data_IF_329834255361
#
_entry.id   IF_329834255361
#
_cell.length_a   1.000
_cell.length_b   1.000
_cell.length_c   1.000
_cell.angle_alpha   90.00
_cell.angle_beta   90.00
_cell.angle_gamma   90.00
#
_symmetry.space_group_name_H-M   'P 1'
#
loop_
_entity.id
_entity.type
_entity.pdbx_description
1 polymer ?
#
# COMPACT_ATOMS: atom_id res chain seq x y z
N UNK A 1 -8.75 42.73 -2.87
CA UNK A 1 -8.75 41.12 -3.07
C UNK A 1 -9.61 40.00 -2.32
N UNK A 2 -10.10 39.61 -3.02
CA UNK A 2 -11.46 38.53 -2.91
C UNK A 2 -10.76 37.53 -2.03
N UNK A 3 -10.79 37.06 -0.56
CA UNK A 3 -11.11 36.33 0.23
C UNK A 3 -10.83 35.08 0.18
N UNK A 4 -10.07 34.04 -0.35
CA UNK A 4 -10.04 32.94 -0.67
C UNK A 4 -10.83 31.98 0.57
N UNK A 5 -11.40 30.82 -0.33
CA UNK A 5 -12.71 30.16 0.34
C UNK A 5 -11.88 29.61 1.44
N UNK A 6 -12.37 29.44 2.26
CA UNK A 6 -11.29 28.23 3.65
C UNK A 6 -11.88 26.56 2.99
N UNK A 7 -10.95 25.48 3.12
CA UNK A 7 -11.04 24.59 2.72
C UNK A 7 -10.91 23.24 3.97
N UNK A 8 -11.63 22.72 4.32
CA UNK A 8 -11.73 22.03 5.69
C UNK A 8 -11.83 20.24 5.34
N UNK A 9 -11.18 19.96 6.24
CA UNK A 9 -11.05 18.57 6.49
C UNK A 9 -12.02 17.92 7.14
N UNK A 10 -13.45 17.25 6.48
CA UNK A 10 -14.29 16.55 6.95
C UNK A 10 -13.92 15.39 7.67
N UNK A 11 -13.49 15.05 7.01
CA UNK A 11 -13.39 13.01 6.97
C UNK A 11 -12.02 12.71 6.35
N UNK A 12 -12.04 11.26 7.05
CA UNK A 12 -10.90 10.34 6.52
C UNK A 12 -11.12 8.86 6.56
N UNK A 13 -10.47 8.01 5.54
CA UNK A 13 -10.17 6.29 5.69
C UNK A 13 -8.86 6.24 4.88
N UNK A 14 -9.08 4.81 5.69
CA UNK A 14 -7.54 3.97 5.60
C UNK A 14 -7.67 2.54 4.70
N UNK A 15 -6.91 2.69 3.79
CA UNK A 15 -7.21 1.02 3.76
C UNK A 15 -6.12 0.30 4.92
N UNK A 16 -7.09 -0.93 5.20
CA UNK A 16 -6.18 -1.52 6.14
C UNK A 16 -5.95 -3.12 5.44
N UNK A 17 -4.70 -3.51 4.82
CA UNK A 17 -4.59 -4.47 3.90
C UNK A 17 -4.97 -6.14 5.08
N UNK A 18 -5.38 -6.90 4.26
CA UNK A 18 -5.76 -8.29 5.21
C UNK A 18 -4.25 -8.87 5.73
N UNK A 19 -4.11 -9.41 6.99
CA UNK A 19 -3.12 -10.27 7.35
C UNK A 19 -2.51 -11.33 6.13
N UNK A 20 -3.33 -11.52 5.17
CA UNK A 20 -2.49 -12.40 4.43
C UNK A 20 -1.65 -11.89 3.31
N UNK A 21 -1.56 -10.15 3.58
CA UNK A 21 -0.34 -9.81 2.46
C UNK A 21 0.84 -9.25 3.53
N UNK A 22 0.41 -9.25 5.19
CA UNK A 22 1.87 -8.97 5.71
C UNK A 22 3.28 -10.04 5.33
N UNK A 23 4.24 -9.65 5.47
CA UNK A 23 5.53 -9.79 4.84
C UNK A 23 6.42 -9.36 6.07
N UNK A 24 6.83 -10.38 7.21
CA UNK A 24 7.75 -10.51 8.09
C UNK A 24 9.00 -10.29 7.65
N UNK A 25 10.02 -9.52 8.38
CA UNK A 25 11.31 -9.70 7.81
C UNK A 25 12.00 -11.26 7.32
N UNK A 26 11.12 -11.98 8.05
CA UNK A 26 12.32 -12.99 7.76
C UNK A 26 11.76 -13.79 6.51
N UNK A 27 10.32 -13.38 6.00
CA UNK A 27 9.78 -14.11 4.96
C UNK A 27 10.39 -13.20 3.74
N UNK A 28 10.30 -11.84 4.05
CA UNK A 28 10.96 -11.00 2.65
C UNK A 28 12.58 -11.31 2.74
N UNK A 29 13.02 -11.61 3.50
CA UNK A 29 14.59 -12.10 3.50
C UNK A 29 15.30 -13.56 2.56
N UNK A 30 14.04 -14.38 3.18
CA UNK A 30 13.58 -15.33 2.05
C UNK A 30 13.15 -15.58 0.50
N UNK A 31 12.30 -14.42 0.40
CA UNK A 31 12.16 -14.00 -1.13
C UNK A 31 13.37 -13.35 -1.52
N UNK A 32 14.32 -12.39 -0.68
CA UNK A 32 15.30 -11.58 -1.92
C UNK A 32 16.16 -12.77 -1.94
N UNK A 33 16.43 -13.59 -1.21
CA UNK A 33 17.70 -14.88 -1.13
C UNK A 33 17.63 -15.55 -2.45
N UNK A 34 15.89 -16.37 -2.64
CA UNK A 34 15.15 -16.97 -3.47
C UNK A 34 15.15 -16.23 -5.18
N UNK A 35 14.97 -14.81 -5.10
CA UNK A 35 15.10 -14.04 -6.07
C UNK A 35 15.89 -13.29 -6.99
N UNK A 36 17.32 -13.34 -6.07
CA UNK A 36 18.85 -13.25 -6.35
C UNK A 36 19.89 -14.27 -6.04
N UNK A 37 19.46 -15.60 -5.95
CA UNK A 37 20.00 -16.41 -6.25
C UNK A 37 21.82 -16.31 -6.23
N UNK A 38 21.95 -15.64 -7.22
CA UNK A 38 23.38 -15.72 -7.51
C UNK A 38 24.04 -13.77 -7.80
N UNK A 39 23.51 -13.54 -6.90
CA UNK A 39 23.81 -11.93 -6.50
C UNK A 39 23.62 -11.89 -5.15
N UNK A 40 24.53 -11.97 -4.20
CA UNK A 40 24.36 -12.10 -2.46
C UNK A 40 24.89 -11.24 -2.29
N UNK A 41 25.99 -9.95 -3.41
CA UNK A 41 25.64 -8.37 -2.31
C UNK A 41 24.55 -7.45 -2.28
N UNK A 42 23.82 -7.80 -3.65
CA UNK A 42 22.14 -7.32 -3.26
C UNK A 42 21.33 -7.86 -2.57
N UNK A 43 21.27 -8.97 -2.46
CA UNK A 43 20.63 -9.47 -0.96
C UNK A 43 20.91 -8.85 0.14
N UNK A 44 22.45 -9.07 0.49
CA UNK A 44 22.76 -8.12 1.40
C UNK A 44 23.09 -6.61 2.15
N UNK A 45 22.72 -5.87 0.82
CA UNK A 45 22.32 -4.26 0.66
C UNK A 45 20.84 -3.94 1.09
N UNK A 46 20.52 -5.23 0.36
CA UNK A 46 18.53 -5.05 0.63
C UNK A 46 18.47 -5.09 2.45
N UNK A 47 19.15 -6.69 2.48
CA UNK A 47 19.18 -6.53 4.16
C UNK A 47 18.92 -5.62 4.61
N UNK A 48 20.43 -4.48 4.66
CA UNK A 48 20.98 -3.59 5.36
C UNK A 48 19.95 -2.36 5.51
N UNK A 49 19.17 -1.99 4.00
CA UNK A 49 18.19 -1.47 3.60
C UNK A 49 16.69 -1.90 4.95
N UNK A 50 16.57 -2.66 5.11
CA UNK A 50 15.44 -3.37 5.34
C UNK A 50 15.39 -3.20 6.94
N UNK A 51 17.13 -3.48 7.74
CA UNK A 51 17.17 -3.35 9.05
C UNK A 51 16.99 -1.99 9.82
N UNK A 52 16.99 -0.87 8.63
CA UNK A 52 17.29 0.71 8.73
C UNK A 52 15.99 1.36 8.33
N UNK A 53 14.91 0.84 7.92
CA UNK A 53 13.78 1.10 7.38
C UNK A 53 12.60 1.80 7.91
N UNK A 54 12.78 1.38 8.93
CA UNK A 54 11.77 1.63 10.37
C UNK A 54 10.37 0.73 10.24
N UNK A 55 10.82 -0.07 9.16
CA UNK A 55 9.77 -1.38 9.01
C UNK A 55 9.72 -2.21 9.88
N UNK A 56 8.13 -2.85 10.43
CA UNK A 56 8.27 -3.98 11.18
C UNK A 56 7.59 -5.34 10.57
N UNK A 57 7.66 -5.98 11.35
CA UNK A 57 6.81 -7.22 10.75
C UNK A 57 5.08 -7.65 11.03
N UNK A 58 4.60 -6.26 10.97
CA UNK A 58 2.80 -5.33 10.59
C UNK A 58 2.88 -5.26 9.27
N UNK A 59 4.29 -4.97 8.36
CA UNK A 59 4.74 -4.44 7.02
C UNK A 59 3.82 -5.22 5.98
N UNK A 60 2.91 -4.73 5.27
CA UNK A 60 2.32 -5.47 4.33
C UNK A 60 2.83 -4.71 2.56
N UNK A 61 2.83 -5.86 2.09
CA UNK A 61 2.94 -5.55 0.65
C UNK A 61 1.87 -5.87 -0.51
N UNK A 62 2.00 -5.64 -1.79
CA UNK A 62 1.45 -5.80 -2.83
C UNK A 62 1.26 -6.68 -3.06
N UNK A 63 -0.28 -7.98 -3.73
CA UNK A 63 -0.08 -9.11 -4.00
C UNK A 63 1.07 -9.69 -4.87
N UNK A 64 1.18 -8.86 -6.23
CA UNK A 64 2.19 -9.18 -7.12
C UNK A 64 3.53 -9.42 -6.32
N UNK A 65 3.86 -8.56 -5.11
CA UNK A 65 5.08 -9.00 -4.34
C UNK A 65 5.18 -10.49 -3.65
N UNK A 66 4.17 -10.86 -3.45
CA UNK A 66 4.45 -12.31 -2.75
C UNK A 66 3.96 -13.71 -3.67
N UNK A 67 4.53 -13.16 -4.90
CA UNK A 67 4.76 -14.76 -6.06
C UNK A 67 6.62 -14.62 -6.46
N UNK A 68 6.77 -15.75 -6.16
CA UNK A 68 7.98 -15.79 -6.43
C UNK A 68 8.58 -16.66 -7.85
N UNK A 69 8.90 -15.89 -8.90
CA UNK A 69 9.53 -14.19 -9.20
C UNK A 69 8.08 -13.61 -9.20
N UNK A 70 8.50 -12.15 -8.06
CA UNK A 70 7.52 -11.37 -7.71
C UNK A 70 7.27 -10.98 -9.33
N UNK A 71 6.08 -10.62 -9.94
CA UNK A 71 5.64 -10.24 -10.93
C UNK A 71 4.98 -8.56 -11.31
N UNK A 72 6.38 -7.99 -11.60
CA UNK A 72 6.23 -6.20 -11.71
C UNK A 72 5.60 -5.95 -13.17
N UNK A 73 4.23 -5.99 -13.10
CA UNK A 73 3.84 -5.48 -14.43
C UNK A 73 2.36 -4.54 -14.26
N UNK A 74 2.38 -3.63 -14.88
CA UNK A 74 1.40 -2.69 -14.68
C UNK A 74 -0.33 -3.45 -14.06
N UNK A 75 -0.82 -4.57 -14.67
CA UNK A 75 -1.82 -5.16 -14.40
C UNK A 75 -2.20 -5.27 -13.27
N UNK A 76 -1.33 -6.47 -12.37
CA UNK A 76 -1.10 -6.45 -10.87
C UNK A 76 -1.02 -4.91 -9.69
N UNK A 77 -0.41 -4.23 -10.66
CA UNK A 77 -0.57 -3.03 -9.71
C UNK A 77 -1.98 -2.08 -10.05
N UNK A 78 -2.39 -2.30 -11.33
CA UNK A 78 -3.66 -1.09 -10.95
C UNK A 78 -5.14 -2.01 -10.50
N UNK A 79 -5.10 -3.50 -10.38
CA UNK A 79 -5.75 -4.33 -9.33
C UNK A 79 -5.43 -3.93 -7.93
N UNK A 80 -4.25 -3.98 -7.27
CA UNK A 80 -4.04 -3.34 -6.37
C UNK A 80 -4.48 -1.71 -5.59
N UNK A 81 -4.57 -0.83 -6.81
CA UNK A 81 -4.68 0.44 -6.94
C UNK A 81 -6.37 0.31 -6.83
N UNK A 82 -7.13 -0.31 -7.60
CA UNK A 82 -8.14 -0.30 -7.80
C UNK A 82 -8.90 -1.07 -6.18
N UNK A 83 -8.53 -2.11 -5.74
CA UNK A 83 -8.46 -2.44 -4.24
C UNK A 83 -8.72 -1.59 -3.10
N UNK A 84 -7.32 -0.90 -2.91
CA UNK A 84 -7.20 0.16 -2.09
C UNK A 84 -8.19 1.07 -2.35
N UNK A 85 -8.18 2.21 -3.29
CA UNK A 85 -8.87 3.55 -3.79
C UNK A 85 -10.45 3.19 -3.50
N UNK A 86 -11.10 1.70 -4.09
CA UNK A 86 -12.40 1.45 -3.94
C UNK A 86 -12.46 1.07 -2.63
N UNK A 87 -12.01 0.63 -1.70
CA UNK A 87 -12.49 0.06 0.20
C UNK A 87 -12.03 1.63 0.78
N UNK A 88 -11.35 2.58 0.25
CA UNK A 88 -11.32 3.56 0.98
C UNK A 88 -12.75 4.70 0.78
N UNK A 89 -12.83 4.34 -0.29
CA UNK A 89 -14.08 5.28 -0.81
C UNK A 89 -15.17 4.87 -0.14
N UNK A 90 -15.65 3.17 -0.44
CA UNK A 90 -16.20 3.22 0.33
C UNK A 90 -16.24 2.91 1.69
N UNK A 91 -15.82 2.89 2.85
CA UNK A 91 -15.50 3.38 4.16
C UNK A 91 -15.73 4.69 4.03
N UNK A 92 -14.97 5.50 3.51
CA UNK A 92 -15.37 6.74 3.78
C UNK A 92 -17.10 7.55 3.60
N UNK A 93 -17.69 7.08 2.75
CA UNK A 93 -18.99 7.03 2.28
C UNK A 93 -20.31 6.15 3.10
N UNK A 94 -19.68 5.16 3.79
CA UNK A 94 -20.15 4.14 5.06
C UNK A 94 -20.58 5.25 6.11
N UNK A 95 -19.30 6.20 6.55
CA UNK A 95 -19.30 6.94 7.76
C UNK A 95 -20.48 8.08 7.97
N UNK A 96 -21.58 8.17 9.14
CA UNK A 96 -22.66 8.45 9.14
C UNK A 96 -22.42 9.88 8.88
N UNK A 97 -23.55 10.91 8.38
CA UNK A 97 -23.28 12.37 8.20
C UNK A 97 -22.46 12.60 7.01
N UNK A 98 -22.30 11.94 6.11
CA UNK A 98 -21.60 12.07 4.81
C UNK A 98 -22.64 11.90 3.52
N UNK A 99 -23.83 12.45 3.65
CA UNK A 99 -24.80 12.42 2.32
C UNK A 99 -24.14 13.10 1.19
N UNK A 100 -24.17 11.80 0.24
CA UNK A 100 -23.54 12.73 -0.89
C UNK A 100 -24.36 13.54 -1.64
N UNK A 101 -24.30 14.68 -1.58
CA UNK A 101 -24.20 16.36 -2.56
C UNK A 101 -24.05 15.33 -3.84
N UNK A 102 -24.71 16.17 -4.83
CA UNK A 102 -24.53 15.32 -6.30
C UNK A 102 -23.59 15.49 -6.92
N UNK A 103 -22.13 15.85 -6.13
CA UNK A 103 -21.23 15.87 -6.91
C UNK A 103 -20.24 15.62 -5.93
N UNK A 104 -19.55 14.37 -5.99
CA UNK A 104 -18.01 14.26 -5.38
C UNK A 104 -17.29 14.97 -6.41
N UNK A 105 -16.05 15.55 -5.89
CA UNK A 105 -14.91 15.54 -6.73
C UNK A 105 -13.49 14.69 -6.14
N UNK A 106 -13.20 14.00 -7.18
CA UNK A 106 -12.12 13.26 -6.75
C UNK A 106 -10.63 14.18 -7.45
N UNK A 107 -10.02 14.01 -6.63
CA UNK A 107 -8.63 15.16 -7.03
C UNK A 107 -7.30 14.23 -6.92
#
# INVERSE_FOLDING_TARGET
>A
MSKTRSVYLVDHACFKPPAAYRVPHATLLEHLRLSNKDNPEIVEFQRRILQRSGLGDETCLAPANLYLPPTPSLEPSRDEAELVLFSVIDDLLRKPGLRPRTSIFLL
#
